data_IF_987504227671
#
_entry.id   IF_987504227671
#
_cell.length_a   1.000
_cell.length_b   1.000
_cell.length_c   1.000
_cell.angle_alpha   90.00
_cell.angle_beta   90.00
_cell.angle_gamma   90.00
#
_symmetry.space_group_name_H-M   'P 1'
#
loop_
_entity.id
_entity.type
_entity.pdbx_description
1 polymer ?
#
# COMPACT_ATOMS: atom_id res chain seq x y z
N UNK A 1 3.75 -4.75 17.72
CA UNK A 1 3.05 -4.18 15.92
C UNK A 1 3.62 -3.09 16.06
N UNK A 2 3.92 -2.61 14.92
CA UNK A 2 4.22 -1.72 14.32
C UNK A 2 3.18 -0.51 14.13
N UNK A 3 2.85 0.19 14.59
CA UNK A 3 1.62 1.33 14.47
C UNK A 3 2.18 1.97 13.15
N UNK A 4 0.95 2.14 12.45
CA UNK A 4 1.28 3.47 11.55
C UNK A 4 1.05 4.72 11.84
N UNK A 5 0.08 4.72 12.95
CA UNK A 5 0.34 6.29 13.62
C UNK A 5 0.99 7.29 13.28
N UNK A 6 2.84 7.08 13.41
CA UNK A 6 3.63 7.83 13.29
C UNK A 6 4.00 8.15 11.97
N UNK A 7 3.31 7.52 10.96
CA UNK A 7 4.11 7.71 9.71
C UNK A 7 2.64 8.47 9.10
N UNK A 8 3.42 9.52 8.09
CA UNK A 8 2.62 10.36 7.57
C UNK A 8 2.28 10.10 6.22
N UNK A 9 1.45 9.76 5.69
CA UNK A 9 0.27 8.64 4.77
C UNK A 9 0.12 10.12 3.73
N UNK A 10 0.29 9.39 2.45
CA UNK A 10 0.43 10.33 1.51
C UNK A 10 -1.49 10.88 1.20
N UNK A 11 -2.05 11.57 0.41
CA UNK A 11 -3.47 12.22 0.56
C UNK A 11 -3.72 10.71 -0.35
N UNK A 12 -3.35 10.26 -1.29
CA UNK A 12 -3.95 9.21 -1.85
C UNK A 12 -4.17 7.81 -1.28
N UNK A 13 -3.45 8.10 -0.41
CA UNK A 13 -3.79 6.52 1.09
C UNK A 13 -5.19 6.03 0.92
N UNK A 14 -5.75 7.41 1.05
CA UNK A 14 -7.84 7.73 1.22
C UNK A 14 -8.63 7.65 -0.03
N UNK A 15 -7.43 7.20 -1.03
CA UNK A 15 -8.02 7.54 -1.97
C UNK A 15 -8.34 5.78 -2.49
N UNK A 16 -9.59 5.15 -2.92
CA UNK A 16 -9.83 3.77 -2.83
C UNK A 16 -9.50 3.35 -4.01
N UNK A 17 -9.74 3.94 -5.37
CA UNK A 17 -9.17 3.16 -6.75
C UNK A 17 -7.96 2.60 -6.12
N UNK A 18 -6.87 3.42 -5.45
CA UNK A 18 -5.47 3.05 -4.76
C UNK A 18 -5.21 1.59 -4.72
N UNK A 19 -6.39 1.04 -3.98
CA UNK A 19 -6.03 -0.34 -3.33
C UNK A 19 -6.75 -1.14 -4.78
N UNK A 20 -7.21 -0.80 -5.79
CA UNK A 20 -7.83 -1.41 -6.93
C UNK A 20 -6.80 -1.72 -7.63
N UNK A 21 -6.45 -2.90 -8.33
CA UNK A 21 -6.06 -2.77 -9.61
C UNK A 21 -6.17 -1.96 -10.84
N UNK A 22 -5.44 -1.17 -10.85
CA UNK A 22 -6.49 -0.17 -12.68
C UNK A 22 -6.00 -1.23 -13.79
N UNK A 23 -7.04 -1.06 -14.50
CA UNK A 23 -7.46 -1.78 -15.52
C UNK A 23 -6.51 -0.95 -16.86
N UNK A 24 -5.99 0.46 -16.74
CA UNK A 24 -5.70 0.95 -17.67
C UNK A 24 -4.21 0.55 -17.71
N UNK A 25 -3.25 0.52 -18.19
CA UNK A 25 -1.50 0.19 -18.46
C UNK A 25 -1.09 1.59 -18.09
N UNK A 26 -0.99 2.61 -18.35
CA UNK A 26 -0.62 3.93 -17.37
C UNK A 26 -0.83 3.85 -16.52
N UNK A 27 -2.57 3.78 -15.79
CA UNK A 27 -2.83 4.15 -14.51
C UNK A 27 -2.31 2.91 -13.41
N UNK A 28 -1.88 1.85 -14.31
CA UNK A 28 -1.51 0.76 -13.19
C UNK A 28 0.27 0.99 -13.24
N UNK A 29 0.71 0.79 -14.25
CA UNK A 29 2.15 1.38 -13.91
C UNK A 29 2.41 2.57 -12.76
N UNK A 30 1.78 3.61 -12.94
CA UNK A 30 1.80 5.04 -12.07
C UNK A 30 0.92 4.55 -10.41
N UNK A 31 0.40 3.68 -10.77
CA UNK A 31 -0.23 2.86 -9.08
C UNK A 31 1.05 1.89 -8.72
N UNK A 32 1.72 1.05 -9.43
CA UNK A 32 2.55 0.56 -9.05
C UNK A 32 3.84 1.79 -8.47
N UNK A 33 4.43 2.52 -9.29
CA UNK A 33 5.17 3.09 -8.98
C UNK A 33 5.06 4.01 -7.53
N UNK A 34 3.67 4.20 -7.42
CA UNK A 34 3.47 5.06 -6.02
C UNK A 34 3.42 4.30 -4.78
N UNK A 35 2.77 2.47 -5.22
CA UNK A 35 3.58 1.77 -3.71
C UNK A 35 4.71 1.58 -3.87
N UNK A 36 5.56 1.45 -5.00
CA UNK A 36 6.85 1.02 -4.32
C UNK A 36 7.75 2.24 -3.29
N UNK A 37 7.18 3.36 -3.51
CA UNK A 37 7.73 4.83 -2.94
C UNK A 37 7.01 4.86 -1.62
N UNK A 38 6.03 4.34 -1.77
CA UNK A 38 5.16 4.06 -0.08
C UNK A 38 6.06 3.58 0.37
N UNK A 39 6.03 2.30 -0.11
CA UNK A 39 6.55 0.87 0.96
C UNK A 39 8.33 1.16 1.25
N UNK A 40 8.80 1.55 0.86
CA UNK A 40 10.64 2.24 0.62
C UNK A 40 10.66 3.50 1.86
N UNK A 41 9.32 4.37 2.07
CA UNK A 41 9.56 5.30 2.45
C UNK A 41 9.02 4.97 4.22
N UNK A 42 8.00 3.61 3.92
CA UNK A 42 7.53 3.01 5.49
C UNK A 42 8.50 2.66 5.99
N UNK A 43 9.33 1.87 5.33
CA UNK A 43 10.57 0.84 5.76
C UNK A 43 11.39 2.36 6.07
N UNK A 44 11.90 3.20 5.53
CA UNK A 44 12.56 4.63 5.92
C UNK A 44 12.71 4.74 7.37
N UNK A 45 11.30 4.77 7.46
CA UNK A 45 10.94 5.70 8.86
C UNK A 45 10.62 4.57 9.94
N UNK A 46 9.93 3.65 9.74
CA UNK A 46 9.84 2.23 10.42
C UNK A 46 11.82 1.67 10.62
N UNK A 47 12.35 1.87 10.35
CA UNK A 47 13.67 0.95 10.17
C UNK A 47 13.56 -0.63 9.85
N UNK A 48 12.68 -0.47 8.92
CA UNK A 48 12.14 -2.19 8.76
C UNK A 48 12.76 -2.32 7.13
N UNK A 49 13.46 -3.24 7.51
CA UNK A 49 14.62 -3.75 6.09
C UNK A 49 14.40 -5.08 5.68
N UNK A 50 12.90 -5.99 6.66
CA UNK A 50 12.78 -7.16 6.15
C UNK A 50 11.44 -7.10 5.89
N UNK A 51 10.64 -7.81 4.59
CA UNK A 51 8.92 -7.27 4.55
C UNK A 51 8.73 -8.59 4.67
N UNK A 52 8.06 -9.55 5.31
CA UNK A 52 6.74 -10.72 4.87
C UNK A 52 6.10 -10.50 3.95
N UNK A 53 6.25 -11.56 2.85
CA UNK A 53 4.66 -10.78 1.82
C UNK A 53 3.16 -11.90 2.55
N UNK A 54 3.31 -12.74 2.96
CA UNK A 54 2.59 -13.45 3.82
C UNK A 54 1.81 -13.14 4.96
N UNK A 55 3.12 -12.27 5.50
CA UNK A 55 2.24 -11.55 6.80
C UNK A 55 1.45 -10.37 6.63
N UNK A 56 0.69 -10.20 7.43
CA UNK A 56 -0.46 -8.82 7.73
C UNK A 56 0.44 -7.64 7.58
N UNK A 57 0.88 -7.01 6.57
CA UNK A 57 1.88 -5.39 6.24
C UNK A 57 0.78 -4.00 6.54
N UNK A 58 0.92 -3.85 7.31
CA UNK A 58 0.14 -2.42 8.15
C UNK A 58 -0.39 -1.21 6.83
N UNK A 59 0.38 -1.57 5.36
CA UNK A 59 0.67 -0.49 4.56
C UNK A 59 -0.58 -1.53 3.56
N UNK A 60 -0.72 -2.41 3.62
CA UNK A 60 -1.77 -3.20 2.25
C UNK A 60 -3.37 -3.22 3.00
N UNK A 61 -3.44 -2.79 4.03
CA UNK A 61 -4.73 -2.51 5.25
C UNK A 61 -4.83 -1.47 5.42
N UNK A 62 -5.75 -0.77 4.61
CA UNK A 62 -6.23 0.95 5.18
C UNK A 62 -7.53 0.35 6.63
N UNK A 63 -7.49 0.52 7.71
CA UNK A 63 -8.45 0.23 8.61
C UNK A 63 -9.61 1.05 8.92
N UNK A 64 -8.87 2.72 8.03
CA UNK A 64 -10.01 3.34 8.22
C UNK A 64 -11.01 3.60 6.78
N UNK A 65 -10.84 2.67 5.85
CA UNK A 65 -11.88 3.16 4.70
C UNK A 65 -12.08 1.11 4.19
N UNK A 66 -11.84 0.24 5.08
CA UNK A 66 -12.38 -1.30 5.30
C UNK A 66 -12.11 -1.39 3.83
N UNK A 67 -10.86 -1.18 3.14
CA UNK A 67 -10.34 -1.49 2.01
C UNK A 67 -9.06 -2.46 2.21
N UNK A 68 -9.07 -3.81 1.58
CA UNK A 68 -8.01 -4.28 1.60
C UNK A 68 -7.80 -4.51 0.21
N UNK A 69 -5.92 -4.50 -0.16
CA UNK A 69 -6.31 -5.10 -1.49
C UNK A 69 -6.63 -6.05 -1.51
N UNK A 70 -7.74 -6.13 -2.91
CA UNK A 70 -8.25 -7.22 -3.60
C UNK A 70 -7.28 -7.85 -4.56
N UNK A 71 -6.85 -9.12 -4.43
CA UNK A 71 -5.78 -9.42 -5.46
C UNK A 71 -6.47 -10.63 -6.22
N UNK A 72 -7.79 -9.86 -7.01
CA UNK A 72 -9.08 -10.24 -7.47
C UNK A 72 -8.73 -10.52 -9.34
N UNK A 73 -7.69 -10.08 -9.70
CA UNK A 73 -7.30 -9.91 -11.08
C UNK A 73 -6.17 -11.58 -11.33
N UNK A 74 -6.10 -12.47 -10.61
CA UNK A 74 -5.32 -13.62 -11.15
C UNK A 74 -6.09 -15.14 -10.92
N UNK A 75 -7.19 -14.56 -11.93
CA UNK A 75 -8.06 -15.63 -12.32
C UNK A 75 -7.74 -15.79 -13.88
#
# INVERSE_FOLDING_TARGET
MQKLADFKLPRFFNYPPYFTLQLVRDTREKQIQLWKELILDYCKTQKVFLIGVEEDFPLFSNSSIDSMIHYCLFT
#
